data_IF_389989509817
#
_entry.id   IF_389989509817
#
_cell.length_a   1.000
_cell.length_b   1.000
_cell.length_c   1.000
_cell.angle_alpha   90.00
_cell.angle_beta   90.00
_cell.angle_gamma   90.00
#
_symmetry.space_group_name_H-M   'P 1'
#
loop_
_entity.id
_entity.type
_entity.pdbx_description
1 polymer ?
#
# COMPACT_ATOMS: atom_id res chain seq x y z
N UNK A 1 -22.71 14.31 -8.08
CA UNK A 1 -24.23 15.18 -8.24
C UNK A 1 -23.16 16.71 -8.66
N UNK A 2 -24.12 17.46 -8.97
CA UNK A 2 -23.25 19.00 -9.10
C UNK A 2 -22.43 19.66 -7.82
N UNK A 3 -21.54 19.76 -7.80
CA UNK A 3 -20.85 20.46 -6.72
C UNK A 3 -20.33 21.74 -7.01
N UNK A 4 -20.78 22.94 -8.23
CA UNK A 4 -20.36 24.34 -8.13
C UNK A 4 -20.75 24.97 -7.29
N UNK A 5 -21.64 24.57 -5.98
CA UNK A 5 -21.47 25.45 -4.98
C UNK A 5 -20.70 25.39 -4.10
N UNK A 6 -19.97 24.39 -3.77
CA UNK A 6 -18.46 24.17 -3.02
C UNK A 6 -17.54 23.87 -4.27
N UNK A 7 -16.98 24.05 -4.85
CA UNK A 7 -16.28 23.85 -5.89
C UNK A 7 -14.63 24.50 -5.31
N UNK A 8 -14.98 25.42 -4.79
CA UNK A 8 -14.27 26.35 -4.15
C UNK A 8 -12.83 25.72 -2.60
N UNK A 9 -13.46 24.78 -2.31
CA UNK A 9 -13.29 23.68 -1.18
C UNK A 9 -12.49 22.87 -1.88
N UNK A 10 -12.17 22.52 -3.47
CA UNK A 10 -11.30 21.73 -3.97
C UNK A 10 -9.98 22.79 -4.17
N UNK A 11 -9.85 24.02 -3.84
CA UNK A 11 -8.68 24.76 -4.08
C UNK A 11 -8.48 25.59 -3.77
N UNK A 12 -9.15 25.66 -2.39
CA UNK A 12 -8.89 26.91 -0.88
C UNK A 12 -7.62 26.37 -0.57
N UNK A 13 -6.79 27.05 -0.08
CA UNK A 13 -5.44 27.14 0.82
C UNK A 13 -5.64 26.40 2.22
N UNK A 14 -4.64 25.80 2.78
CA UNK A 14 -5.14 25.93 4.21
C UNK A 14 -4.43 26.87 5.19
N UNK A 15 -4.80 27.34 5.78
CA UNK A 15 -3.78 28.09 6.43
C UNK A 15 -2.77 27.24 8.12
N UNK A 16 -1.46 27.20 7.49
CA UNK A 16 -0.55 25.97 8.44
C UNK A 16 0.52 26.52 8.40
N UNK A 17 1.07 26.41 9.22
CA UNK A 17 2.35 26.27 9.73
C UNK A 17 3.57 25.63 8.42
N UNK A 18 4.48 25.81 8.18
CA UNK A 18 5.60 25.40 7.47
C UNK A 18 6.09 23.77 7.88
N UNK A 19 5.28 22.79 7.24
CA UNK A 19 5.06 21.43 7.67
C UNK A 19 6.42 20.75 7.07
N UNK A 20 7.23 21.34 6.42
CA UNK A 20 8.75 20.88 6.03
C UNK A 20 10.04 20.81 7.02
N UNK A 21 10.06 19.37 7.59
CA UNK A 21 11.10 19.54 8.87
C UNK A 21 12.60 20.18 8.78
N UNK A 22 12.97 20.61 7.73
CA UNK A 22 14.36 20.58 7.03
C UNK A 22 15.26 19.88 8.20
N UNK A 23 16.28 20.66 8.75
CA UNK A 23 17.11 20.47 9.80
C UNK A 23 16.69 20.52 11.13
N UNK A 24 15.19 20.93 11.37
CA UNK A 24 14.55 21.34 12.58
C UNK A 24 14.27 20.47 13.39
N UNK A 25 14.40 19.02 12.73
CA UNK A 25 13.31 17.93 13.27
C UNK A 25 13.76 17.97 14.67
N UNK A 26 15.73 17.68 14.66
CA UNK A 26 16.06 17.25 15.77
C UNK A 26 15.77 18.02 16.85
N UNK A 27 15.69 19.77 16.67
CA UNK A 27 15.19 20.68 17.90
C UNK A 27 14.21 20.86 18.11
N UNK A 28 13.04 20.14 17.62
CA UNK A 28 11.82 20.52 18.11
C UNK A 28 11.54 19.21 19.43
N UNK A 29 11.09 20.48 20.50
CA UNK A 29 10.05 19.97 21.28
C UNK A 29 8.82 18.62 21.04
N UNK A 30 8.78 17.47 22.18
CA UNK A 30 8.10 16.43 21.62
C UNK A 30 6.99 17.38 21.49
N UNK A 31 6.34 17.96 22.29
CA UNK A 31 4.67 18.94 22.01
C UNK A 31 4.85 19.78 20.59
N UNK A 32 6.16 20.04 20.14
CA UNK A 32 5.81 20.96 18.87
C UNK A 32 5.64 19.80 17.90
N UNK A 33 6.75 18.66 18.40
CA UNK A 33 6.75 17.11 16.84
C UNK A 33 5.63 16.82 16.87
N UNK A 34 4.73 16.51 17.95
CA UNK A 34 3.35 15.65 18.09
C UNK A 34 2.29 16.98 17.20
N UNK A 35 2.45 18.32 17.38
CA UNK A 35 1.48 19.07 17.03
C UNK A 35 1.66 19.03 15.71
N UNK A 36 2.95 19.23 15.08
CA UNK A 36 2.97 19.04 13.30
C UNK A 36 2.73 17.15 12.97
N UNK A 37 2.79 16.59 13.71
CA UNK A 37 2.05 15.12 13.30
C UNK A 37 0.26 15.64 13.49
N UNK A 38 -0.59 15.73 14.32
CA UNK A 38 -1.63 16.13 14.41
C UNK A 38 -2.02 17.01 13.34
N UNK A 39 -1.41 18.20 13.04
CA UNK A 39 -1.72 19.30 12.12
C UNK A 39 -1.61 18.40 10.19
N UNK A 40 -0.47 17.47 10.15
CA UNK A 40 -0.45 16.82 8.88
C UNK A 40 -1.65 15.80 8.56
N UNK A 41 -1.78 15.36 9.63
CA UNK A 41 -2.79 14.13 9.55
C UNK A 41 -4.38 14.51 9.45
N UNK A 42 -4.40 15.55 10.25
CA UNK A 42 -5.74 16.58 10.07
C UNK A 42 -6.11 17.09 8.51
N UNK A 43 -4.83 17.35 7.82
CA UNK A 43 -4.99 18.41 6.71
C UNK A 43 -4.61 16.90 5.43
N UNK A 44 -4.12 15.66 5.58
CA UNK A 44 -4.32 14.84 5.20
C UNK A 44 -5.74 13.76 5.19
N UNK A 45 -6.27 13.80 6.21
CA UNK A 45 -7.71 13.51 6.25
C UNK A 45 -8.63 14.34 5.64
N UNK A 46 -8.16 16.08 5.43
CA UNK A 46 -9.07 16.61 5.00
C UNK A 46 -8.61 16.61 3.73
N UNK A 47 -7.55 16.64 2.68
CA UNK A 47 -7.69 16.02 1.31
C UNK A 47 -7.84 14.97 0.83
N UNK A 48 -7.78 13.58 1.84
CA UNK A 48 -8.46 12.54 1.28
C UNK A 48 -10.00 12.44 1.30
N UNK A 49 -10.77 13.55 1.93
CA UNK A 49 -12.16 13.92 1.55
C UNK A 49 -12.47 14.75 0.26
N UNK A 50 -11.78 15.76 0.32
CA UNK A 50 -11.90 16.43 -0.78
C UNK A 50 -11.83 15.54 -1.84
N UNK A 51 -10.95 14.61 -2.49
CA UNK A 51 -10.15 13.93 -3.15
C UNK A 51 -11.89 12.66 -3.50
N UNK A 52 -12.31 12.03 -2.28
CA UNK A 52 -13.59 11.11 -2.26
C UNK A 52 -14.84 12.02 -2.74
N UNK A 53 -15.00 13.46 -2.58
CA UNK A 53 -15.91 14.72 -3.44
C UNK A 53 -16.06 14.65 -4.52
N UNK A 54 -14.46 15.25 -4.85
CA UNK A 54 -14.56 15.71 -6.58
C UNK A 54 -13.96 14.40 -7.24
N UNK A 55 -14.01 13.02 -7.28
CA UNK A 55 -13.50 12.17 -8.20
C UNK A 55 -14.55 12.09 -9.21
N UNK A 56 -15.66 12.13 -9.02
CA UNK A 56 -16.50 11.92 -10.25
C UNK A 56 -16.40 13.24 -10.94
N UNK A 57 -16.13 14.28 -10.81
CA UNK A 57 -16.47 15.67 -11.61
C UNK A 57 -15.53 15.06 -13.15
N UNK A 58 -16.47 15.87 -13.86
CA UNK A 58 -16.31 15.08 -15.50
C UNK A 58 -15.11 16.58 -16.51
N UNK A 59 -15.48 17.88 -15.39
CA UNK A 59 -14.31 18.67 -15.68
C UNK A 59 -13.13 18.55 -16.08
N UNK A 60 -12.40 18.88 -17.24
CA UNK A 60 -10.81 18.72 -17.26
C UNK A 60 -10.03 19.61 -15.96
N UNK A 61 -10.79 20.58 -16.11
CA UNK A 61 -9.87 21.44 -14.84
C UNK A 61 -10.36 21.01 -13.40
N UNK A 62 -11.54 20.59 -13.45
CA UNK A 62 -11.70 19.52 -12.07
C UNK A 62 -10.85 18.49 -11.95
N UNK A 63 -10.73 17.55 -12.62
CA UNK A 63 -9.69 16.48 -12.59
C UNK A 63 -8.44 16.80 -12.53
N UNK A 64 -7.41 17.82 -13.21
CA UNK A 64 -6.44 18.35 -12.64
C UNK A 64 -6.45 18.80 -12.03
N UNK A 65 -7.49 19.70 -10.90
CA UNK A 65 -7.07 20.06 -9.15
C UNK A 65 -7.59 18.76 -8.47
N UNK A 66 -7.78 17.84 -8.76
CA UNK A 66 -7.96 16.57 -7.74
C UNK A 66 -6.74 15.91 -8.13
N UNK A 67 -6.07 15.84 -9.12
CA UNK A 67 -4.80 15.15 -9.43
C UNK A 67 -3.95 16.01 -8.71
N UNK A 68 -3.70 17.50 -8.66
CA UNK A 68 -3.00 18.29 -7.83
C UNK A 68 -3.27 17.55 -6.54
N UNK A 69 -4.07 17.71 -5.60
CA UNK A 69 -5.01 17.54 -4.56
C UNK A 69 -4.13 16.19 -3.87
N UNK A 70 -4.17 14.90 -4.91
CA UNK A 70 -3.66 13.70 -5.28
C UNK A 70 -2.01 13.27 -4.80
N UNK A 71 -1.40 14.57 -5.44
CA UNK A 71 0.10 15.01 -5.34
C UNK A 71 0.17 15.72 -3.90
N UNK A 72 -0.65 16.58 -3.36
CA UNK A 72 -0.05 16.85 -2.55
C UNK A 72 -0.50 15.67 -1.13
N UNK A 73 -1.19 15.22 -1.26
CA UNK A 73 -1.12 14.04 -0.47
C UNK A 73 -0.31 13.39 0.00
N UNK A 74 0.52 12.91 -1.60
CA UNK A 74 1.53 11.67 -1.39
C UNK A 74 2.64 12.61 -0.95
N UNK A 75 2.88 13.91 -1.19
CA UNK A 75 3.92 14.82 -0.69
C UNK A 75 3.84 14.86 1.04
N UNK A 76 2.63 15.40 1.38
CA UNK A 76 2.51 15.50 2.84
C UNK A 76 2.98 13.89 4.04
N UNK A 77 2.14 12.99 3.26
CA UNK A 77 2.81 11.38 3.56
C UNK A 77 3.94 11.13 3.56
N UNK A 78 4.80 11.42 2.44
CA UNK A 78 6.36 11.98 2.86
C UNK A 78 6.97 12.38 3.98
N UNK A 79 6.52 13.69 4.14
CA UNK A 79 6.64 14.53 5.33
C UNK A 79 6.56 14.22 6.79
N UNK A 80 5.21 13.41 6.55
CA UNK A 80 4.47 12.40 7.79
C UNK A 80 5.66 11.46 8.08
N UNK A 81 6.03 11.05 7.14
CA UNK A 81 7.10 9.64 7.86
C UNK A 81 8.19 9.90 8.23
N UNK A 82 8.99 11.55 7.62
CA UNK A 82 10.12 12.16 8.06
C UNK A 82 9.97 12.26 9.96
N UNK A 83 8.56 12.95 9.97
CA UNK A 83 8.13 13.17 11.72
C UNK A 83 7.98 11.71 12.66
N UNK A 84 6.91 10.98 12.27
CA UNK A 84 6.99 9.69 12.77
C UNK A 84 8.09 8.94 12.81
N UNK A 85 9.33 8.91 12.02
CA UNK A 85 10.62 8.34 12.40
C UNK A 85 11.21 8.63 13.94
N UNK A 86 10.98 9.92 14.27
CA UNK A 86 11.43 10.54 14.82
C UNK A 86 10.84 9.97 16.47
N UNK A 87 9.06 10.06 16.55
CA UNK A 87 8.17 10.33 17.32
C UNK A 87 7.27 8.63 17.10
N UNK A 88 7.49 7.60 17.05
CA UNK A 88 7.23 6.51 16.54
C UNK A 88 6.12 5.92 17.33
N UNK A 89 5.81 6.13 18.88
CA UNK A 89 4.84 5.89 19.57
C UNK A 89 3.81 7.28 18.74
N UNK A 90 3.59 8.30 18.58
CA UNK A 90 2.36 9.02 18.29
C UNK A 90 1.52 8.47 17.94
N UNK A 91 0.24 8.94 18.56
CA UNK A 91 -1.10 8.27 18.61
C UNK A 91 -1.85 9.94 17.99
N UNK A 92 -2.50 9.92 16.79
CA UNK A 92 -3.06 10.31 15.75
C UNK A 92 -4.55 10.77 15.77
N UNK A 93 -5.26 11.84 16.18
CA UNK A 93 -6.64 12.03 16.00
C UNK A 93 -6.98 11.41 15.16
N UNK A 94 -8.34 11.06 15.76
CA UNK A 94 -9.57 10.00 15.00
C UNK A 94 -9.76 10.63 14.22
N UNK A 95 -10.20 10.24 12.62
CA UNK A 95 -10.62 10.60 11.48
C UNK A 95 -11.78 9.98 10.66
N UNK A 96 -11.82 8.63 11.58
CA UNK A 96 -13.17 7.68 11.30
C UNK A 96 -13.75 7.29 12.78
N UNK A 97 -15.10 7.61 13.12
CA UNK A 97 -16.04 7.48 13.70
C UNK A 97 -15.96 5.75 14.11
N UNK A 98 -15.85 4.87 13.03
CA UNK A 98 -15.96 3.60 13.30
C UNK A 98 -14.93 3.00 14.47
N UNK A 99 -14.00 4.13 14.70
CA UNK A 99 -13.19 3.62 15.91
C UNK A 99 -13.39 3.66 17.30
N UNK A 100 -14.70 4.58 17.77
CA UNK A 100 -15.32 5.12 18.76
C UNK A 100 -15.98 4.17 19.08
N UNK A 101 -16.33 3.03 18.71
CA UNK A 101 -16.09 1.84 19.73
C UNK A 101 -15.74 0.77 20.50
N UNK A 102 -13.79 1.04 20.19
CA UNK A 102 -12.52 0.22 20.06
C UNK A 102 -11.46 0.76 20.55
N UNK A 103 -11.13 0.19 21.75
CA UNK A 103 -9.84 0.67 21.88
C UNK A 103 -8.62 0.20 21.23
N UNK A 104 -8.37 1.45 20.42
CA UNK A 104 -6.94 1.21 19.36
C UNK A 104 -6.16 1.17 20.36
N UNK A 105 -5.44 0.86 20.66
CA UNK A 105 -4.05 0.14 21.25
C UNK A 105 -2.96 0.15 19.69
N UNK A 106 -2.01 1.52 20.06
CA UNK A 106 -1.23 2.07 18.86
C UNK A 106 -0.44 0.82 18.43
N UNK A 107 0.29 0.88 17.32
CA UNK A 107 1.97 0.14 16.97
C UNK A 107 2.32 0.11 18.02
N UNK A 108 2.32 -1.23 19.02
CA UNK A 108 3.55 -1.37 19.84
C UNK A 108 5.18 -2.17 19.34
N UNK A 109 6.03 -1.17 19.68
CA UNK A 109 7.46 -1.40 19.03
C UNK A 109 7.82 -2.88 19.52
N UNK A 110 6.82 -3.48 19.91
CA UNK A 110 7.31 -4.93 20.58
C UNK A 110 7.60 -5.45 19.38
N UNK A 111 6.95 -5.36 18.24
CA UNK A 111 7.03 -6.55 16.81
C UNK A 111 8.46 -6.40 16.31
N UNK A 112 9.17 -5.32 16.87
CA UNK A 112 10.69 -4.80 15.85
C UNK A 112 11.33 -5.76 16.81
N UNK A 113 11.38 -6.01 18.03
CA UNK A 113 12.21 -6.88 19.01
C UNK A 113 12.12 -8.33 19.17
N UNK A 114 11.10 -8.76 18.58
CA UNK A 114 10.77 -10.41 18.59
C UNK A 114 11.21 -10.90 17.60
N UNK A 115 12.24 -10.11 16.50
CA UNK A 115 12.89 -10.91 15.44
C UNK A 115 13.67 -11.07 15.32
N UNK A 116 14.55 -10.65 16.68
CA UNK A 116 16.18 -10.54 17.05
C UNK A 116 16.83 -11.52 18.39
N UNK A 117 15.36 -11.88 18.86
CA UNK A 117 15.56 -12.99 20.00
C UNK A 117 14.89 -14.54 20.10
N UNK A 118 15.64 -14.73 18.89
CA UNK A 118 15.29 -16.48 19.21
C UNK A 118 16.70 -17.39 18.54
N UNK A 119 17.72 -17.22 18.87
CA UNK A 119 18.86 -18.14 19.40
C UNK A 119 19.62 -17.92 20.25
N UNK A 120 19.59 -19.41 20.41
CA UNK A 120 20.48 -19.23 22.12
C UNK A 120 19.79 -19.16 23.64
N UNK A 121 19.32 -20.25 23.81
CA UNK A 121 19.72 -21.50 24.91
C UNK A 121 18.96 -23.06 25.35
N UNK A 122 19.17 -23.94 24.75
CA UNK A 122 18.65 -24.78 25.18
C UNK A 122 19.11 -24.95 27.38
N UNK A 123 18.04 -25.19 28.01
CA UNK A 123 18.71 -25.03 29.28
C UNK A 123 17.35 -26.36 29.90
N UNK A 124 17.91 -27.23 30.29
CA UNK A 124 17.30 -28.36 30.50
C UNK A 124 16.24 -28.62 31.69
N UNK A 125 15.34 -29.25 30.85
CA UNK A 125 14.21 -29.86 32.40
C UNK A 125 14.65 -31.24 32.89
N UNK A 126 15.09 -30.89 34.26
CA UNK A 126 14.77 -31.87 35.14
C UNK A 126 13.20 -32.50 35.21
N UNK A 127 13.35 -33.85 35.46
CA UNK A 127 12.27 -34.56 35.20
C UNK A 127 12.59 -35.85 36.63
N UNK A 128 12.67 -36.09 37.85
CA UNK A 128 13.44 -36.83 38.81
C UNK A 128 12.34 -38.66 38.00
N UNK A 129 13.17 -39.12 38.89
CA UNK A 129 13.12 -40.88 38.74
C UNK A 129 11.46 -41.41 39.29
N UNK A 130 11.52 -42.94 38.55
CA UNK A 130 10.33 -43.59 38.16
C UNK A 130 10.27 -45.02 38.44
N UNK A 131 11.95 -46.27 38.23
CA UNK A 131 11.69 -47.46 38.37
C UNK A 131 11.45 -48.56 37.34
N UNK A 132 12.94 -48.77 36.96
CA UNK A 132 13.15 -50.83 36.52
C UNK A 132 11.71 -51.33 35.30
N UNK A 133 12.54 -52.08 34.58
CA UNK A 133 13.60 -53.14 34.58
C UNK A 133 14.30 -53.61 33.43
N UNK A 134 15.46 -54.37 32.90
CA UNK A 134 15.80 -55.55 32.12
C UNK A 134 15.81 -55.15 30.79
N UNK A 135 17.17 -54.49 31.00
CA UNK A 135 18.16 -55.62 29.61
C UNK A 135 17.50 -56.44 28.55
N UNK A 136 18.26 -56.97 27.41
CA UNK A 136 18.82 -56.16 26.11
C UNK A 136 19.02 -57.27 25.00
N UNK A 137 19.68 -56.66 24.16
CA UNK A 137 20.48 -57.49 22.75
C UNK A 137 19.52 -57.33 21.44
N UNK A 138 19.67 -56.91 20.10
CA UNK A 138 20.49 -57.75 19.34
C UNK A 138 20.82 -56.56 18.06
N UNK A 139 22.35 -56.56 17.99
CA UNK A 139 22.47 -55.95 16.44
C UNK A 139 22.60 -56.72 15.27
N UNK A 140 23.43 -56.90 14.17
CA UNK A 140 22.86 -55.79 13.03
C UNK A 140 22.82 -56.70 11.75
N UNK A 141 22.86 -55.56 10.52
CA UNK A 141 23.68 -55.97 9.34
C UNK A 141 22.49 -56.38 7.97
N UNK A 142 22.41 -55.97 7.17
CA UNK A 142 23.18 -55.48 5.72
C UNK A 142 21.86 -56.21 4.75
N UNK A 143 21.98 -55.89 3.33
CA UNK A 143 22.56 -55.18 2.48
C UNK A 143 21.74 -55.31 0.88
N UNK A 144 21.64 -54.12 0.14
CA UNK A 144 21.65 -54.24 -1.20
C UNK A 144 20.12 -53.58 -1.53
N UNK A 145 20.49 -52.22 -2.05
CA UNK A 145 19.94 -52.02 -3.73
C UNK A 145 20.28 -50.70 -4.50
N UNK A 146 21.22 -50.47 -5.11
CA UNK A 146 21.17 -49.76 -5.87
C UNK A 146 20.06 -48.95 -6.84
N UNK A 147 20.23 -47.61 -6.43
CA UNK A 147 19.53 -46.79 -7.75
C UNK A 147 19.79 -45.38 -7.26
N UNK A 148 21.20 -44.74 -8.00
CA UNK A 148 21.05 -43.47 -8.22
C UNK A 148 19.86 -42.84 -9.23
N UNK A 149 19.32 -42.06 -9.53
CA UNK A 149 20.13 -40.29 -9.45
C UNK A 149 19.90 -39.21 -8.62
N UNK A 150 21.03 -38.18 -8.22
CA UNK A 150 20.91 -36.78 -8.23
C UNK A 150 19.46 -36.29 -7.76
N UNK A 151 19.75 -35.28 -7.42
CA UNK A 151 19.20 -33.44 -7.19
C UNK A 151 20.49 -32.51 -6.56
N UNK A 152 20.43 -31.79 -8.14
CA UNK A 152 20.79 -30.70 -7.92
C UNK A 152 20.81 -30.25 -6.30
N UNK A 153 22.19 -29.42 -5.71
CA UNK A 153 21.93 -28.12 -4.45
C UNK A 153 22.31 -27.20 -4.64
N UNK A 154 21.96 -26.06 -4.91
CA UNK A 154 22.79 -24.74 -5.21
C UNK A 154 23.18 -24.41 -3.67
N UNK A 155 24.17 -24.47 -3.76
CA UNK A 155 25.08 -23.32 -2.31
C UNK A 155 26.04 -22.55 -2.97
N UNK A 156 25.76 -21.41 -2.14
CA UNK A 156 27.00 -20.48 -2.13
C UNK A 156 27.27 -18.99 -3.11
N UNK A 157 26.68 -18.26 -3.39
CA UNK A 157 27.19 -17.13 -2.97
C UNK A 157 26.25 -16.07 -2.49
N UNK A 158 26.43 -16.05 -1.16
CA UNK A 158 26.06 -14.92 -0.27
C UNK A 158 27.00 -14.52 0.56
N UNK A 159 27.48 -13.31 0.41
CA UNK A 159 28.45 -12.59 1.18
C UNK A 159 28.76 -11.65 -0.24
N UNK A 160 28.92 -9.94 -0.05
CA UNK A 160 28.81 -9.11 1.11
C UNK A 160 28.28 -7.62 1.09
N UNK A 161 27.26 -7.15 1.21
CA UNK A 161 27.30 -5.56 1.23
C UNK A 161 27.00 -5.31 2.69
N UNK A 162 27.33 -5.18 3.55
CA UNK A 162 27.21 -4.07 5.19
C UNK A 162 27.48 -2.93 4.31
N UNK A 163 26.70 -1.74 4.66
CA UNK A 163 27.32 -0.40 4.66
C UNK A 163 26.40 0.73 3.92
N UNK A 164 25.20 1.25 4.80
CA UNK A 164 25.31 2.39 6.08
C UNK A 164 23.69 2.01 6.08
N UNK A 165 23.80 2.60 7.91
CA UNK A 165 22.33 3.13 8.72
C UNK A 165 21.15 3.45 7.75
N UNK A 166 20.62 2.82 7.37
CA UNK A 166 18.87 3.39 6.39
C UNK A 166 18.22 4.04 7.85
N UNK A 167 18.32 5.02 7.66
CA UNK A 167 17.18 5.63 8.64
C UNK A 167 15.85 4.84 9.37
N UNK A 168 15.52 4.47 10.28
CA UNK A 168 14.20 3.41 10.44
C UNK A 168 13.07 4.24 9.25
N UNK A 169 12.79 3.67 8.46
CA UNK A 169 11.35 3.69 8.11
C UNK A 169 10.35 3.52 8.27
N UNK A 170 9.78 4.48 9.08
CA UNK A 170 7.93 3.80 9.49
C UNK A 170 7.07 3.86 8.32
N UNK A 171 6.46 2.86 8.41
CA UNK A 171 5.73 2.34 7.47
C UNK A 171 4.17 3.28 8.27
N UNK A 172 3.60 4.05 7.57
CA UNK A 172 2.11 4.35 7.39
C UNK A 172 1.37 3.72 7.48
N UNK A 173 1.29 2.07 6.65
CA UNK A 173 0.52 1.19 7.33
C UNK A 173 0.15 0.54 8.78
N UNK A 174 0.55 0.99 9.33
CA UNK A 174 0.37 0.79 10.77
C UNK A 174 -0.61 1.88 11.26
N UNK A 175 -0.50 3.05 10.82
CA UNK A 175 -1.34 4.28 10.80
C UNK A 175 -3.09 4.02 10.33
N UNK A 176 -2.73 3.01 9.22
CA UNK A 176 -3.81 3.24 7.82
C UNK A 176 -5.32 3.03 9.15
N UNK A 177 -5.53 2.91 10.11
CA UNK A 177 -6.49 3.36 10.91
C UNK A 177 -7.42 4.75 10.96
N UNK A 178 -6.18 6.00 10.91
CA UNK A 178 -5.85 6.90 11.21
C UNK A 178 -5.99 7.94 10.16
N UNK A 179 -5.99 7.40 8.70
CA UNK A 179 -6.31 7.87 7.57
C UNK A 179 -7.85 7.65 7.12
N UNK A 180 -8.92 9.10 6.56
CA UNK A 180 -9.90 8.14 6.11
C UNK A 180 -10.23 7.38 4.99
N UNK A 181 -10.79 7.01 4.87
CA UNK A 181 -11.34 6.02 3.81
C UNK A 181 -11.50 6.49 2.84
N UNK A 182 -10.77 5.93 1.73
CA UNK A 182 -10.88 6.12 0.35
C UNK A 182 -11.99 5.70 -0.86
N UNK A 183 -12.62 6.40 -1.39
CA UNK A 183 -13.71 6.22 -1.94
C UNK A 183 -13.87 4.98 -2.84
N UNK A 184 -14.33 3.47 -3.25
CA UNK A 184 -14.24 3.00 -5.14
C UNK A 184 -14.25 4.00 -5.89
N UNK A 185 -15.01 5.00 -5.67
CA UNK A 185 -15.05 5.83 -6.92
C UNK A 185 -13.70 7.17 -7.49
N UNK A 186 -12.75 7.21 -6.50
CA UNK A 186 -11.83 7.48 -6.65
C UNK A 186 -10.15 6.74 -7.46
N UNK A 187 -11.10 5.89 -7.50
CA UNK A 187 -9.48 5.01 -8.76
C UNK A 187 -10.15 5.23 -10.25
N UNK A 188 -11.52 6.06 -10.43
CA UNK A 188 -11.95 6.70 -11.85
C UNK A 188 -10.74 7.37 -12.23
N UNK A 189 -9.72 7.83 -11.38
CA UNK A 189 -8.66 9.04 -11.31
C UNK A 189 -7.65 7.84 -12.63
N UNK A 190 -7.45 6.68 -12.44
CA UNK A 190 -6.83 5.87 -13.42
C UNK A 190 -6.92 6.24 -14.77
N UNK A 191 -7.84 6.89 -14.94
CA UNK A 191 -8.19 6.78 -16.57
C UNK A 191 -7.28 7.99 -17.10
N UNK A 192 -7.23 8.65 -15.94
CA UNK A 192 -6.23 10.40 -16.34
C UNK A 192 -5.37 9.52 -16.90
N UNK A 193 -5.27 9.35 -18.50
CA UNK A 193 -4.36 9.54 -19.21
C UNK A 193 -3.35 11.18 -19.13
N UNK A 194 -2.15 11.34 -19.45
CA UNK A 194 -1.64 12.85 -19.45
C UNK A 194 -2.54 14.04 -19.47
N UNK A 195 -2.75 14.32 -18.21
CA UNK A 195 -4.01 15.40 -18.53
C UNK A 195 -2.82 17.20 -18.83
N UNK A 196 -3.06 17.45 -20.19
CA UNK A 196 -2.53 18.63 -20.46
C UNK A 196 -2.65 19.89 -19.36
N UNK A 197 -2.56 20.56 -18.95
CA UNK A 197 -3.23 21.73 -17.68
C UNK A 197 -3.60 22.93 -19.18
N UNK A 198 -3.67 22.33 -20.34
CA UNK A 198 -4.01 23.61 -21.35
C UNK A 198 -5.54 24.25 -21.20
N UNK A 199 -6.34 23.28 -20.34
CA UNK A 199 -7.83 23.77 -20.33
C UNK A 199 -7.93 24.43 -18.72
N UNK A 200 -6.75 24.55 -17.55
CA UNK A 200 -7.56 24.90 -16.19
C UNK A 200 -7.19 26.60 -16.63
N UNK A 201 -6.73 27.08 -17.39
CA UNK A 201 -6.21 28.75 -17.70
C UNK A 201 -7.41 29.34 -18.21
N UNK A 202 -8.62 29.10 -17.63
CA UNK A 202 -9.84 30.12 -18.14
C UNK A 202 -9.50 31.98 -18.09
N UNK A 203 -8.46 31.89 -17.13
CA UNK A 203 -7.81 33.57 -17.48
C UNK A 203 -6.22 33.71 -17.18
N UNK A 204 -6.02 33.50 -18.59
CA UNK A 204 -5.03 33.73 -19.47
C UNK A 204 -3.94 34.18 -19.02
N UNK A 205 -3.24 33.59 -17.93
CA UNK A 205 -1.89 34.58 -16.88
C UNK A 205 -0.79 33.50 -16.68
N UNK A 206 -0.61 32.69 -17.26
CA UNK A 206 0.94 32.04 -17.36
C UNK A 206 1.21 31.04 -18.34
N UNK A 207 2.52 31.63 -18.70
CA UNK A 207 3.31 31.35 -20.24
C UNK A 207 3.88 29.89 -19.33
N UNK A 208 3.32 28.84 -18.41
CA UNK A 208 3.89 27.81 -17.98
C UNK A 208 3.24 26.77 -18.16
N UNK A 209 3.15 25.76 -19.09
CA UNK A 209 2.80 24.50 -19.54
C UNK A 209 3.10 23.35 -18.33
N UNK A 210 2.08 23.31 -17.30
CA UNK A 210 2.56 22.42 -16.35
C UNK A 210 1.51 21.20 -16.50
N UNK A 211 2.31 19.83 -17.52
CA UNK A 211 1.20 19.20 -17.58
C UNK A 211 0.53 17.99 -16.00
N UNK A 212 -0.64 18.46 -15.76
CA UNK A 212 -0.99 17.77 -14.21
C UNK A 212 -1.34 16.19 -14.59
N UNK A 213 -0.04 15.51 -15.15
CA UNK A 213 -0.30 13.89 -15.41
C UNK A 213 -0.39 13.35 -13.92
N UNK A 214 -0.83 11.99 -13.93
CA UNK A 214 -0.92 11.02 -12.96
C UNK A 214 0.47 10.97 -12.80
N UNK A 215 1.66 11.01 -12.07
CA UNK A 215 3.16 10.49 -12.11
C UNK A 215 3.20 9.13 -11.30
N UNK A 216 4.50 8.83 -11.39
CA UNK A 216 4.30 7.20 -10.74
C UNK A 216 4.15 7.14 -9.30
N UNK A 217 4.44 8.41 -8.22
CA UNK A 217 3.88 8.19 -6.83
C UNK A 217 2.50 8.10 -6.92
N UNK A 218 1.61 9.11 -7.16
CA UNK A 218 0.33 9.05 -6.96
C UNK A 218 -0.36 7.56 -7.45
N UNK A 219 0.11 6.92 -8.67
CA UNK A 219 -0.21 5.94 -8.80
C UNK A 219 0.21 4.93 -8.03
N UNK A 220 1.20 5.01 -7.45
CA UNK A 220 1.01 3.74 -6.49
C UNK A 220 0.46 3.95 -5.55
N UNK A 221 0.40 5.18 -4.74
CA UNK A 221 -1.38 5.31 -3.54
C UNK A 221 -2.22 4.95 -4.50
N UNK A 222 -2.78 5.19 -5.22
CA UNK A 222 -3.84 4.54 -5.92
C UNK A 222 -3.83 3.09 -5.63
N UNK A 223 -2.68 2.49 -6.26
CA UNK A 223 -3.07 1.12 -6.51
C UNK A 223 -2.51 0.37 -5.10
N UNK A 224 -1.96 0.95 -4.45
CA UNK A 224 -1.43 0.35 -3.36
C UNK A 224 -3.01 0.04 -2.24
N UNK A 225 -3.96 1.27 -2.21
CA UNK A 225 -5.06 1.77 -1.74
C UNK A 225 -6.42 0.47 -2.62
N UNK A 226 -6.40 0.37 -3.45
CA UNK A 226 -7.02 -0.65 -4.38
C UNK A 226 -6.38 -2.11 -3.81
N UNK A 227 -5.80 -2.07 -3.82
CA UNK A 227 -4.72 -3.73 -3.79
C UNK A 227 -5.35 -3.92 -2.72
N UNK A 228 -5.35 -3.40 -1.51
CA UNK A 228 -5.52 -3.97 0.14
C UNK A 228 -7.44 -3.57 -0.24
N UNK A 229 -7.89 -2.77 -0.72
CA UNK A 229 -9.41 -3.11 -0.67
C UNK A 229 -10.05 -4.64 -1.43
N UNK A 230 -9.51 -4.76 -2.26
CA UNK A 230 -9.05 -6.15 -3.14
C UNK A 230 -8.92 -7.35 -2.51
N UNK A 231 -7.79 -7.44 -1.47
CA UNK A 231 -8.00 -8.13 -0.57
C UNK A 231 -8.24 -8.42 0.47
N UNK A 232 -9.28 -7.35 0.87
CA UNK A 232 -10.50 -7.21 1.96
C UNK A 232 -11.33 -8.03 1.46
N UNK A 233 -12.08 -7.02 0.24
CA UNK A 233 -13.53 -7.89 -0.29
C UNK A 233 -13.56 -8.70 -0.87
N UNK A 234 -12.62 -9.11 -2.00
CA UNK A 234 -12.84 -10.07 -3.15
C UNK A 234 -12.04 -11.34 -2.73
N UNK A 235 -10.80 -10.88 -2.02
CA UNK A 235 -10.31 -12.27 -1.65
C UNK A 235 -9.41 -12.32 -0.15
N UNK A 236 -10.64 -12.19 0.94
CA UNK A 236 -10.13 -12.37 2.19
C UNK A 236 -9.62 -13.78 2.59
N UNK A 237 -8.55 -13.48 3.31
CA UNK A 237 -7.65 -14.54 4.20
C UNK A 237 -8.79 -15.44 4.71
N UNK A 238 -7.81 -16.91 4.44
CA UNK A 238 -8.99 -17.82 5.33
C UNK A 238 -9.25 -17.37 6.81
N UNK A 239 -8.47 -16.91 7.33
CA UNK A 239 -8.81 -16.79 8.91
C UNK A 239 -9.79 -15.51 8.83
N UNK A 240 -10.02 -14.35 8.12
CA UNK A 240 -11.26 -13.99 8.20
C UNK A 240 -12.76 -14.49 7.97
N UNK A 241 -12.46 -15.91 7.13
CA UNK A 241 -13.92 -16.44 6.41
C UNK A 241 -14.23 -17.09 7.34
N UNK A 242 -13.78 -17.30 8.23
CA UNK A 242 -14.52 -18.53 9.57
C UNK A 242 -14.53 -17.67 10.96
N UNK A 243 -16.57 -17.20 11.10
CA UNK A 243 -16.98 -16.31 12.26
C UNK A 243 -16.35 -16.38 13.29
N UNK A 244 -16.31 -18.01 13.89
CA UNK A 244 -16.51 -18.17 15.19
C UNK A 244 -15.08 -17.85 15.97
N UNK A 245 -14.08 -16.98 15.43
CA UNK A 245 -13.31 -16.82 16.25
C UNK A 245 -13.06 -15.46 16.48
N UNK A 246 -13.85 -14.78 17.54
CA UNK A 246 -14.37 -13.22 17.62
C UNK A 246 -12.85 -12.77 18.03
N UNK A 247 -12.73 -11.73 17.21
CA UNK A 247 -12.41 -9.82 17.24
C UNK A 247 -12.97 -9.37 16.76
N UNK A 248 -14.08 -8.98 17.52
CA UNK A 248 -15.35 -8.39 16.92
C UNK A 248 -15.30 -7.36 16.67
N UNK A 249 -14.13 -6.36 16.84
CA UNK A 249 -13.91 -5.13 16.77
C UNK A 249 -13.09 -4.61 15.48
N UNK A 250 -12.16 -5.50 15.05
CA UNK A 250 -11.07 -4.71 14.09
C UNK A 250 -11.29 -5.10 12.62
N UNK A 251 -12.10 -5.49 12.42
CA UNK A 251 -11.73 -6.54 10.94
C UNK A 251 -12.26 -5.37 9.55
N UNK A 252 -13.18 -4.81 10.27
CA UNK A 252 -13.37 -3.61 8.88
C UNK A 252 -13.02 -2.21 9.00
N UNK A 253 -11.54 -2.13 10.36
CA UNK A 253 -11.39 -0.65 10.47
C UNK A 253 -10.52 0.23 8.88
N UNK A 254 -11.03 1.31 8.54
CA UNK A 254 -10.32 1.71 7.27
C UNK A 254 -11.40 1.19 5.94
N UNK A 255 -12.31 0.72 6.48
CA UNK A 255 -12.99 -0.12 4.78
C UNK A 255 -14.64 0.06 5.00
N UNK A 256 -15.14 0.50 6.26
CA UNK A 256 -16.61 0.54 6.75
C UNK A 256 -17.84 1.33 5.23
N UNK A 257 -16.71 2.52 4.10
CA UNK A 257 -17.71 2.56 3.21
C UNK A 257 -17.45 1.20 2.16
N UNK A 258 -16.95 0.49 1.94
CA UNK A 258 -16.02 -0.15 0.98
C UNK A 258 -16.91 -1.68 1.51
N UNK A 259 -17.36 -1.88 2.67
CA UNK A 259 -18.44 -3.01 3.10
C UNK A 259 -19.98 -2.18 3.13
N UNK A 260 -20.07 -1.37 3.05
CA UNK A 260 -21.55 -0.86 2.16
C UNK A 260 -21.97 -1.40 1.00
N UNK A 261 -21.25 -1.79 0.46
CA UNK A 261 -21.30 -2.19 -1.26
C UNK A 261 -21.27 -3.90 -1.20
N UNK A 262 -21.76 -4.47 -2.51
CA UNK A 262 -21.61 -5.97 -2.83
C UNK A 262 -20.09 -6.03 -2.96
N UNK A 263 -19.87 -7.53 -2.71
CA UNK A 263 -18.65 -7.63 -3.93
C UNK A 263 -18.37 -7.35 -5.58
N UNK A 264 -20.19 -7.92 -5.87
CA UNK A 264 -20.32 -8.05 -7.29
C UNK A 264 -20.47 -6.40 -7.52
N UNK A 265 -20.73 -5.93 -7.31
CA UNK A 265 -20.51 -4.07 -7.51
C UNK A 265 -19.07 -3.84 -7.24
N UNK A 266 -18.41 -3.95 -6.63
CA UNK A 266 -17.04 -3.76 -6.88
C UNK A 266 -16.19 -4.84 -7.52
N UNK A 267 -16.41 -5.48 -7.83
CA UNK A 267 -15.68 -6.19 -8.96
C UNK A 267 -15.79 -5.91 -10.31
N UNK A 268 -17.38 -5.17 -10.62
CA UNK A 268 -17.75 -4.54 -11.85
C UNK A 268 -17.18 -3.32 -11.66
N UNK A 269 -16.76 -2.56 -10.64
CA UNK A 269 -16.21 -0.96 -10.99
C UNK A 269 -14.46 -1.20 -11.32
N UNK A 270 -14.20 -2.52 -10.46
CA UNK A 270 -12.51 -3.06 -11.41
C UNK A 270 -12.41 -3.44 -12.75
N UNK A 271 -13.60 -3.94 -12.74
CA UNK A 271 -13.50 -4.84 -14.61
C UNK A 271 -13.37 -3.33 -15.29
N UNK A 272 -13.98 -2.53 -14.88
CA UNK A 272 -14.23 -0.59 -16.12
C UNK A 272 -12.72 -0.51 -15.96
N UNK A 273 -12.03 -0.96 -14.69
CA UNK A 273 -10.86 -0.06 -14.57
C UNK A 273 -9.37 -1.18 -15.05
N UNK A 274 -9.40 -2.24 -15.95
CA UNK A 274 -9.00 -2.99 -16.60
C UNK A 274 -7.89 -2.56 -17.53
N UNK A 275 -8.98 -1.70 -18.55
CA UNK A 275 -7.83 -0.83 -19.62
C UNK A 275 -7.58 0.13 -19.33
N UNK A 276 -7.68 0.89 -18.22
CA UNK A 276 -6.14 2.07 -18.08
C UNK A 276 -5.37 1.28 -16.72
N UNK A 277 -5.92 0.45 -16.60
CA UNK A 277 -4.39 -0.20 -15.68
C UNK A 277 -3.47 -1.04 -17.04
N UNK A 278 -4.16 -2.22 -17.99
CA UNK A 278 -3.36 -2.39 -18.79
C UNK A 278 -2.24 -1.77 -19.33
N UNK A 279 -3.06 -0.27 -19.48
CA UNK A 279 -2.31 1.24 -20.25
C UNK A 279 -1.07 1.24 -19.06
N UNK A 280 -1.18 1.51 -17.81
CA UNK A 280 -0.50 1.82 -17.16
C UNK A 280 0.61 0.77 -16.95
N UNK A 281 -0.03 -0.68 -17.11
CA UNK A 281 1.20 -1.95 -17.12
C UNK A 281 2.24 -1.62 -18.30
N UNK A 282 1.48 -1.35 -19.23
CA UNK A 282 2.39 -1.13 -20.64
C UNK A 282 3.49 0.01 -20.83
N UNK A 283 2.83 0.73 -20.06
CA UNK A 283 3.61 1.94 -20.21
C UNK A 283 5.05 1.90 -18.50
N UNK A 284 4.65 1.09 -17.95
CA UNK A 284 5.83 1.11 -16.82
C UNK A 284 6.45 -0.52 -17.35
N UNK A 285 6.13 -1.57 -18.36
CA UNK A 285 6.89 -2.10 -18.76
C UNK A 285 7.52 -1.42 -19.85
N UNK A 286 7.30 -0.83 -20.66
CA UNK A 286 8.22 0.30 -21.87
C UNK A 286 9.15 0.94 -20.95
N UNK A 287 8.93 1.48 -20.11
CA UNK A 287 9.96 2.16 -19.36
C UNK A 287 11.18 1.20 -18.70
N UNK A 288 10.79 0.12 -18.21
CA UNK A 288 11.90 -0.97 -18.22
C UNK A 288 12.87 -1.31 -18.99
N UNK A 289 12.11 -1.64 -20.10
CA UNK A 289 12.93 -2.01 -21.42
C UNK A 289 13.25 -1.15 -22.53
N UNK A 290 13.18 0.50 -22.28
CA UNK A 290 13.87 1.20 -22.31
C UNK A 290 15.34 1.62 -21.47
N UNK A 291 15.21 1.09 -20.06
CA UNK A 291 15.87 1.42 -19.31
C UNK A 291 17.47 0.37 -19.66
N UNK A 292 17.00 -0.94 -19.60
CA UNK A 292 17.72 -2.32 -19.81
C UNK A 292 17.97 -2.27 -21.62
N UNK A 293 17.59 -1.94 -22.41
CA UNK A 293 18.54 -1.44 -23.57
C UNK A 293 19.58 -0.17 -23.36
N UNK A 294 18.96 0.57 -23.08
CA UNK A 294 20.02 1.83 -21.94
C UNK A 294 21.08 1.54 -21.44
N UNK A 295 21.04 0.53 -20.23
CA UNK A 295 22.27 -0.27 -19.53
C UNK A 295 23.00 -1.19 -19.99
N UNK A 296 22.57 -1.97 -21.34
CA UNK A 296 23.29 -3.03 -21.87
C UNK A 296 23.12 -4.06 -21.24
N UNK A 297 21.64 -4.48 -20.85
CA UNK A 297 21.11 -5.46 -19.84
C UNK A 297 22.39 -5.33 -18.21
N UNK A 298 22.50 -3.72 -17.65
CA UNK A 298 23.15 -4.22 -16.78
C UNK A 298 22.64 -3.48 -15.64
N UNK A 299 21.66 -4.32 -14.56
CA UNK A 299 20.55 -3.46 -13.50
C UNK A 299 20.58 -2.39 -13.13
N UNK A 300 22.73 -2.19 -12.31
CA UNK A 300 23.03 -1.01 -11.89
C UNK A 300 23.36 -0.40 -12.96
N UNK A 301 23.28 0.37 -13.99
CA UNK A 301 23.94 1.31 -14.37
C UNK A 301 24.04 2.70 -13.72
N UNK A 302 24.84 3.15 -13.68
CA UNK A 302 24.97 4.71 -13.28
C UNK A 302 24.16 5.70 -13.85
N UNK A 303 23.01 5.66 -14.21
CA UNK A 303 21.78 6.11 -14.56
C UNK A 303 20.58 5.99 -14.12
N UNK A 304 20.46 4.78 -13.67
CA UNK A 304 19.37 4.52 -12.45
C UNK A 304 19.21 5.60 -11.47
N UNK A 305 18.04 6.24 -11.62
CA UNK A 305 17.15 6.92 -9.99
C UNK A 305 16.53 5.76 -10.00
N UNK A 306 17.41 5.35 -8.77
CA UNK A 306 17.24 4.18 -7.34
C UNK A 306 15.57 4.33 -7.35
N UNK A 307 15.20 5.60 -6.86
CA UNK A 307 14.13 5.73 -6.27
C UNK A 307 12.89 5.56 -7.11
N UNK A 308 13.11 6.32 -8.61
CA UNK A 308 11.81 6.18 -9.69
C UNK A 308 11.99 4.85 -10.03
N UNK A 309 13.49 4.17 -10.13
CA UNK A 309 12.76 3.06 -10.65
C UNK A 309 12.19 1.75 -9.64
N UNK A 310 12.29 1.83 -7.65
CA UNK A 310 11.46 1.62 -7.03
C UNK A 310 9.97 1.89 -6.96
N UNK A 311 9.61 3.14 -7.49
CA UNK A 311 8.31 3.24 -7.14
C UNK A 311 8.07 2.49 -8.68
N UNK A 312 8.39 2.40 -9.98
CA UNK A 312 7.49 2.09 -10.73
C UNK A 312 8.02 0.33 -10.91
N UNK A 313 8.17 -0.07 -10.18
CA UNK A 313 8.60 -1.56 -9.76
C UNK A 313 7.43 -1.73 -8.75
N UNK A 314 7.10 -1.20 -7.64
CA UNK A 314 6.18 -1.49 -6.75
C UNK A 314 4.49 -0.96 -7.48
N UNK A 315 4.51 -0.18 -8.60
CA UNK A 315 3.41 0.13 -9.51
C UNK A 315 3.01 -1.08 -10.41
N UNK A 316 4.11 -2.00 -11.04
CA UNK A 316 3.98 -3.16 -11.73
C UNK A 316 3.41 -4.03 -10.56
N UNK A 317 4.17 -4.60 -9.73
CA UNK A 317 3.71 -5.13 -8.77
C UNK A 317 2.03 -5.20 -8.41
N UNK A 318 1.88 -4.09 -7.41
CA UNK A 318 0.43 -3.37 -7.22
C UNK A 318 -0.63 -4.02 -8.50
N UNK A 319 -0.07 -4.07 -9.68
CA UNK A 319 -1.20 -3.98 -11.07
C UNK A 319 -1.36 -5.48 -11.18
N UNK A 320 -0.13 -6.25 -11.15
CA UNK A 320 -0.33 -7.74 -11.23
C UNK A 320 -1.57 -8.35 -9.82
N UNK A 321 -0.95 -7.75 -8.83
CA UNK A 321 -1.77 -8.27 -7.67
C UNK A 321 -2.89 -7.93 -7.43
N UNK A 322 -3.50 -6.63 -8.25
CA UNK A 322 -5.24 -6.06 -8.54
C UNK A 322 -5.71 -7.11 -9.30
N UNK A 323 -5.36 -7.47 -10.44
CA UNK A 323 -5.75 -8.42 -11.58
C UNK A 323 -5.63 -9.95 -10.97
N UNK A 324 -4.91 -10.12 -10.08
CA UNK A 324 -4.82 -11.38 -9.59
C UNK A 324 -6.24 -11.75 -8.20
N UNK A 325 -5.96 -10.73 -7.54
CA UNK A 325 -6.89 -9.93 -6.67
C UNK A 325 -8.18 -9.82 -7.37
N UNK A 326 -8.89 -9.94 -8.89
CA UNK A 326 -10.06 -9.67 -9.25
C UNK A 326 -10.00 -11.13 -10.18
N UNK A 327 -9.13 -11.88 -10.42
CA UNK A 327 -9.82 -13.07 -11.42
C UNK A 327 -9.60 -14.28 -10.37
N UNK A 328 -9.51 -14.16 -9.18
CA UNK A 328 -9.27 -15.56 -7.74
C UNK A 328 -10.40 -14.80 -7.09
N UNK A 329 -11.36 -14.22 -7.76
CA UNK A 329 -12.62 -13.46 -6.78
C UNK A 329 -13.65 -14.98 -7.35
N UNK A 330 -13.76 -15.98 -6.45
CA UNK A 330 -14.97 -16.70 -6.18
C UNK A 330 -15.89 -16.74 -6.75
N UNK A 331 -16.46 -15.47 -6.92
CA UNK A 331 -17.94 -15.00 -7.60
C UNK A 331 -17.99 -15.22 -8.94
N UNK A 332 -16.99 -15.37 -10.07
CA UNK A 332 -16.74 -15.33 -10.87
C UNK A 332 -17.25 -17.19 -11.23
N UNK A 333 -17.14 -18.25 -10.35
CA UNK A 333 -18.15 -19.42 -10.50
C UNK A 333 -19.62 -19.65 -10.06
N UNK A 334 -19.72 -18.39 -10.33
CA UNK A 334 -21.75 -18.02 -9.94
C UNK A 334 -21.87 -17.49 -11.42
N UNK A 335 -23.02 -18.52 -12.25
CA UNK A 335 -23.64 -18.06 -13.74
C UNK A 335 -23.77 -16.29 -13.57
N UNK A 336 -24.42 -16.11 -12.75
CA UNK A 336 -24.85 -14.26 -13.20
C UNK A 336 -23.75 -13.53 -13.26
N UNK A 337 -22.23 -13.86 -12.61
CA UNK A 337 -20.81 -12.51 -12.92
C UNK A 337 -20.06 -13.52 -14.24
N UNK A 338 -21.08 -14.33 -14.92
CA UNK A 338 -19.91 -14.94 -15.97
C UNK A 338 -20.12 -13.88 -17.07
N UNK A 339 -21.13 -12.88 -17.62
CA UNK A 339 -20.77 -11.64 -18.54
C UNK A 339 -20.00 -11.27 -18.14
N UNK A 340 -20.06 -10.35 -16.67
CA UNK A 340 -18.71 -9.88 -16.00
C UNK A 340 -17.52 -10.76 -16.03
N UNK A 341 -17.53 -11.83 -16.37
CA UNK A 341 -15.87 -12.22 -16.23
C UNK A 341 -15.45 -12.24 -17.68
N UNK A 342 -16.68 -12.45 -18.97
CA UNK A 342 -16.33 -11.98 -20.01
C UNK A 342 -16.17 -11.03 -20.32
N UNK A 343 -16.72 -9.79 -20.01
CA UNK A 343 -16.11 -8.67 -20.45
C UNK A 343 -14.83 -8.42 -19.60
N UNK A 344 -14.58 -9.05 -18.36
CA UNK A 344 -12.95 -8.56 -17.92
C UNK A 344 -11.94 -9.19 -18.69
N UNK A 345 -12.30 -10.06 -19.85
CA UNK A 345 -11.07 -11.39 -20.73
C UNK A 345 -11.04 -10.78 -21.95
N UNK A 346 -12.20 -9.85 -22.46
CA UNK A 346 -12.31 -9.02 -23.31
C UNK A 346 -10.80 -7.75 -23.65
N UNK A 347 -10.62 -7.49 -22.58
CA UNK A 347 -9.45 -6.18 -22.68
C UNK A 347 -8.28 -6.64 -22.23
#
# INVERSE_FOLDING_TARGET
>A
GNLEEIDGLLDCPIFLTDLDPEDRLESMSVKQHSFMCSLIFLTLNWFREVVNAFCQQTSPEMKGKVLTRLKHIVELQRILEKYLAVTPDYVPPLANFDLETLDVTPPTAAAISAKIRKQGKIGGKRKADGSKTSSPDTLPKEDSSECDPTPSNRSQLEKEFKGKEEKTSVSLQSYHAFFRELDIEVFSILHCGLVTKFILDTEMHTAATEIVQLQPPELLFLLEDLSQKLENMLTPSVARRIPFLKSKGNRNIGFSHLHQRSAQEVAHNIVQLLAPMCNHLENIHNYFQCLAAENQGVVDGPRMKVQEYHVMSSCYQRLLQIFHGLFAWSGFFQPENHNLLYSALEV
#
